data_IF_677207762902
#
_entry.id   IF_677207762902
#
_cell.length_a   1.000
_cell.length_b   1.000
_cell.length_c   1.000
_cell.angle_alpha   90.00
_cell.angle_beta   90.00
_cell.angle_gamma   90.00
#
_symmetry.space_group_name_H-M   'P 1'
#
loop_
_entity.id
_entity.type
_entity.pdbx_description
1 polymer ?
#
# COMPACT_ATOMS: atom_id res chain seq x y z
N UNK A 1 -75.62 94.09 28.40
CA UNK A 1 -74.77 93.38 26.94
C UNK A 1 -74.79 92.08 26.92
N UNK A 2 -75.20 91.05 26.79
CA UNK A 2 -75.13 89.61 26.69
C UNK A 2 -74.31 89.27 25.38
N UNK A 3 -73.10 88.33 25.31
CA UNK A 3 -72.59 87.88 23.87
C UNK A 3 -73.37 86.35 23.76
N UNK A 4 -73.86 86.73 22.92
CA UNK A 4 -74.63 85.38 22.55
C UNK A 4 -73.83 84.47 21.47
N UNK A 5 -73.60 83.15 21.47
CA UNK A 5 -72.32 82.42 20.71
C UNK A 5 -72.87 81.08 19.78
N UNK A 6 -73.00 81.44 18.44
CA UNK A 6 -73.86 80.23 17.58
C UNK A 6 -73.04 79.08 17.48
N UNK A 7 -73.62 78.10 17.64
CA UNK A 7 -73.06 76.71 17.16
C UNK A 7 -73.13 76.20 15.80
N UNK A 8 -71.91 75.66 14.91
CA UNK A 8 -72.21 75.93 13.22
C UNK A 8 -71.59 74.44 13.24
N UNK A 9 -71.36 73.63 12.06
CA UNK A 9 -70.87 72.69 11.49
C UNK A 9 -69.49 72.54 11.14
N UNK A 10 -68.15 74.36 11.50
CA UNK A 10 -67.18 74.22 11.53
C UNK A 10 -67.00 74.95 13.19
N UNK A 11 -67.84 74.56 14.53
CA UNK A 11 -67.56 74.96 15.57
C UNK A 11 -68.08 75.86 16.20
N UNK A 12 -67.83 76.69 17.37
CA UNK A 12 -68.30 77.57 18.18
C UNK A 12 -68.02 78.75 17.44
N UNK A 13 -69.09 79.92 17.44
CA UNK A 13 -68.59 81.49 16.80
C UNK A 13 -69.28 82.54 17.48
N UNK A 14 -68.52 83.59 18.32
CA UNK A 14 -69.54 84.38 18.52
C UNK A 14 -70.29 85.11 17.59
N UNK A 15 -71.65 85.95 17.74
CA UNK A 15 -72.93 86.18 17.57
C UNK A 15 -72.44 88.08 18.17
N UNK A 16 -71.61 89.17 16.45
CA UNK A 16 -72.06 90.19 16.95
C UNK A 16 -73.04 90.95 15.84
N UNK A 17 -73.89 91.26 16.29
CA UNK A 17 -74.93 92.13 15.83
C UNK A 17 -75.11 93.49 15.04
N UNK A 18 -74.55 93.63 14.02
CA UNK A 18 -74.42 94.72 13.00
C UNK A 18 -74.63 93.98 11.85
N UNK A 19 -76.18 94.34 11.09
CA UNK A 19 -76.48 94.27 10.13
C UNK A 19 -75.79 94.27 8.41
N UNK A 20 -75.78 93.55 7.76
CA UNK A 20 -77.15 93.05 6.76
C UNK A 20 -75.82 92.12 5.49
N UNK A 21 -76.75 91.24 5.31
CA UNK A 21 -76.75 90.20 3.77
C UNK A 21 -77.65 89.16 3.80
N UNK A 22 -77.91 89.19 2.98
CA UNK A 22 -79.10 87.98 2.36
C UNK A 22 -78.77 86.95 1.71
N UNK A 23 -78.04 86.27 2.30
CA UNK A 23 -78.33 85.01 1.28
C UNK A 23 -79.09 83.22 2.48
N UNK A 24 -79.71 83.04 1.48
CA UNK A 24 -80.48 81.57 2.37
C UNK A 24 -79.36 80.78 2.33
N UNK A 25 -79.68 80.00 3.00
CA UNK A 25 -80.24 78.34 3.04
C UNK A 25 -80.76 78.28 4.54
N UNK A 26 -81.59 76.93 4.57
CA UNK A 26 -81.96 76.34 5.87
C UNK A 26 -81.14 75.67 6.48
N UNK A 27 -81.07 76.23 7.38
CA UNK A 27 -80.44 74.85 8.89
C UNK A 27 -81.14 75.44 10.13
N UNK A 28 -81.98 74.47 10.54
CA UNK A 28 -82.86 74.27 11.77
C UNK A 28 -82.56 74.59 12.87
N UNK A 29 -82.76 74.76 13.78
CA UNK A 29 -82.58 75.11 15.48
C UNK A 29 -81.22 75.24 15.76
N UNK A 30 -80.64 76.21 15.78
CA UNK A 30 -79.58 76.76 16.23
C UNK A 30 -79.99 77.14 18.22
N UNK A 31 -79.24 76.35 19.16
CA UNK A 31 -79.53 76.26 20.09
C UNK A 31 -78.50 77.68 21.01
N UNK A 32 -79.12 78.31 21.33
CA UNK A 32 -78.59 79.91 22.11
C UNK A 32 -78.08 79.35 23.36
N UNK A 33 -77.03 79.11 23.40
CA UNK A 33 -76.30 78.79 25.15
C UNK A 33 -76.00 80.05 26.29
N UNK A 34 -76.27 80.08 27.26
CA UNK A 34 -76.53 80.99 28.20
C UNK A 34 -74.37 80.84 28.47
N UNK A 35 -73.80 82.13 28.74
CA UNK A 35 -72.14 82.71 29.00
C UNK A 35 -72.17 81.06 30.25
N UNK A 36 -72.67 80.73 31.47
CA UNK A 36 -71.82 79.76 31.94
C UNK A 36 -72.21 78.59 31.48
N UNK A 37 -73.21 78.00 30.09
CA UNK A 37 -72.96 76.54 29.64
C UNK A 37 -71.84 76.60 28.55
N UNK A 38 -71.50 78.24 28.18
CA UNK A 38 -70.41 77.95 27.41
C UNK A 38 -69.32 78.22 28.11
N UNK A 39 -68.64 78.56 29.09
CA UNK A 39 -67.44 78.34 30.31
C UNK A 39 -67.16 77.22 30.68
N UNK A 40 -68.77 76.14 30.85
CA UNK A 40 -68.61 74.65 31.15
C UNK A 40 -68.37 74.14 29.93
N UNK A 41 -68.54 74.29 28.57
CA UNK A 41 -68.19 73.49 27.76
C UNK A 41 -66.96 73.66 26.87
N UNK A 42 -66.86 75.25 27.33
CA UNK A 42 -65.20 75.54 27.08
C UNK A 42 -63.81 74.54 28.22
N UNK A 43 -64.47 74.50 29.39
CA UNK A 43 -63.59 73.23 30.73
C UNK A 43 -63.73 72.18 30.20
N UNK A 44 -64.38 71.63 29.50
CA UNK A 44 -65.00 70.44 29.21
C UNK A 44 -64.19 70.20 27.98
N UNK A 45 -63.62 71.14 26.85
CA UNK A 45 -63.10 71.06 25.45
C UNK A 45 -61.68 70.88 25.68
N UNK A 46 -61.26 71.51 26.95
CA UNK A 46 -59.85 71.66 27.24
C UNK A 46 -59.70 70.60 28.42
N UNK A 47 -60.35 69.90 28.71
CA UNK A 47 -60.19 69.12 29.83
C UNK A 47 -59.75 67.52 28.38
N UNK A 48 -60.75 67.67 27.76
CA UNK A 48 -60.76 66.29 27.05
C UNK A 48 -59.49 66.61 25.66
N UNK A 49 -59.43 67.72 25.42
CA UNK A 49 -58.15 68.04 24.55
C UNK A 49 -56.68 67.22 25.21
N UNK A 50 -56.52 68.00 26.51
CA UNK A 50 -55.57 67.10 27.87
C UNK A 50 -55.81 65.60 27.40
N UNK A 51 -56.61 65.49 28.09
CA UNK A 51 -57.19 63.88 27.69
C UNK A 51 -56.35 62.65 26.47
N UNK A 52 -56.98 63.79 25.18
CA UNK A 52 -56.75 63.45 24.00
C UNK A 52 -54.80 63.48 23.94
N UNK A 53 -54.38 64.28 24.45
CA UNK A 53 -52.60 64.65 24.33
C UNK A 53 -52.29 63.60 25.24
N UNK A 54 -52.63 63.16 26.16
CA UNK A 54 -52.11 62.03 27.19
C UNK A 54 -52.35 60.88 26.39
N UNK A 55 -53.20 60.45 25.67
CA UNK A 55 -53.50 59.24 25.23
C UNK A 55 -52.45 58.90 23.97
N UNK A 56 -51.88 60.10 23.60
CA UNK A 56 -51.63 60.17 22.27
C UNK A 56 -50.11 59.88 22.57
N UNK A 57 -49.40 60.34 24.27
CA UNK A 57 -48.00 60.16 24.36
C UNK A 57 -47.99 58.90 24.55
N UNK A 58 -49.11 58.47 25.51
CA UNK A 58 -49.47 57.07 25.77
C UNK A 58 -49.44 55.67 25.00
N UNK A 59 -50.51 56.08 23.97
CA UNK A 59 -49.97 55.35 22.48
C UNK A 59 -49.04 55.16 21.98
N UNK A 60 -48.20 55.85 22.00
CA UNK A 60 -46.81 56.28 21.21
C UNK A 60 -45.16 55.47 22.07
N UNK A 61 -45.59 55.74 23.67
CA UNK A 61 -44.74 54.74 24.45
C UNK A 61 -45.39 53.42 24.38
N UNK A 62 -46.42 53.01 24.44
CA UNK A 62 -46.61 51.33 24.32
C UNK A 62 -46.44 51.27 22.55
N UNK A 63 -46.41 51.70 21.66
CA UNK A 63 -46.18 51.59 20.45
C UNK A 63 -44.28 51.35 20.27
N UNK A 64 -43.80 51.86 20.65
CA UNK A 64 -42.33 52.01 20.93
C UNK A 64 -41.97 51.00 22.03
N UNK A 65 -42.44 50.55 23.34
CA UNK A 65 -42.24 49.02 23.57
C UNK A 65 -42.55 48.23 22.72
N UNK A 66 -43.40 47.92 22.28
CA UNK A 66 -43.96 46.84 21.38
C UNK A 66 -42.54 46.99 20.20
N UNK A 67 -42.22 47.74 19.83
CA UNK A 67 -41.51 47.91 18.58
C UNK A 67 -40.03 47.57 19.30
N UNK A 68 -39.73 47.71 20.40
CA UNK A 68 -38.39 47.34 21.13
C UNK A 68 -38.34 45.65 21.42
N UNK A 69 -39.58 45.48 21.69
CA UNK A 69 -39.48 43.95 22.29
C UNK A 69 -39.68 43.21 20.37
N UNK A 70 -40.16 43.76 19.84
CA UNK A 70 -40.09 42.54 18.99
C UNK A 70 -38.38 42.77 17.76
N UNK A 71 -37.92 44.10 18.23
CA UNK A 71 -36.68 44.03 17.89
C UNK A 71 -35.66 42.44 18.57
N UNK A 72 -36.35 42.60 19.91
CA UNK A 72 -35.02 42.23 20.77
C UNK A 72 -35.13 40.87 20.65
N UNK A 73 -36.88 40.10 20.81
CA UNK A 73 -37.16 38.86 19.72
C UNK A 73 -36.65 38.08 18.67
N UNK A 74 -36.95 39.00 17.79
CA UNK A 74 -35.99 38.78 16.60
C UNK A 74 -34.72 38.44 16.40
N UNK A 75 -34.01 39.33 17.24
CA UNK A 75 -32.47 39.41 17.42
C UNK A 75 -32.13 38.32 18.20
N UNK A 76 -32.93 37.54 19.26
CA UNK A 76 -32.58 36.16 19.67
C UNK A 76 -32.80 35.68 19.02
N UNK A 77 -33.77 35.80 17.96
CA UNK A 77 -34.15 34.30 17.20
C UNK A 77 -33.46 34.13 16.26
N UNK A 78 -32.81 35.45 15.62
CA UNK A 78 -31.15 35.51 14.71
C UNK A 78 -30.12 34.72 15.29
N UNK A 79 -29.66 34.94 16.09
CA UNK A 79 -28.85 34.38 17.22
C UNK A 79 -28.60 32.84 17.10
N UNK A 80 -30.11 32.38 17.77
CA UNK A 80 -30.25 31.20 17.85
C UNK A 80 -29.91 30.27 16.81
N UNK A 81 -30.76 30.63 15.97
CA UNK A 81 -30.98 29.97 14.31
C UNK A 81 -28.95 29.81 13.87
N UNK A 82 -28.59 31.47 13.92
CA UNK A 82 -27.33 31.14 13.37
C UNK A 82 -26.06 30.42 13.96
N UNK A 83 -25.99 30.02 15.37
CA UNK A 83 -25.76 29.20 16.24
C UNK A 83 -25.78 27.94 16.25
N UNK A 84 -27.30 27.57 16.11
CA UNK A 84 -27.69 26.48 15.63
C UNK A 84 -26.79 25.32 14.33
N UNK A 85 -27.25 26.97 13.32
CA UNK A 85 -26.60 26.72 12.21
C UNK A 85 -25.18 26.53 11.97
N UNK A 86 -24.35 27.12 12.84
CA UNK A 86 -23.06 27.17 13.06
C UNK A 86 -22.31 25.94 13.71
N UNK A 87 -23.32 25.15 14.66
CA UNK A 87 -22.88 24.45 15.22
C UNK A 87 -23.22 23.01 14.70
N UNK A 88 -24.14 22.84 13.43
CA UNK A 88 -24.65 21.52 12.06
C UNK A 88 -23.20 21.43 11.24
N UNK A 89 -22.79 22.95 11.02
CA UNK A 89 -21.80 22.84 10.07
C UNK A 89 -20.60 22.53 10.17
N UNK A 90 -20.33 22.68 12.43
CA UNK A 90 -19.03 22.38 12.75
C UNK A 90 -18.99 20.96 12.61
N UNK A 91 -20.43 20.50 12.99
CA UNK A 91 -20.10 18.72 13.58
C UNK A 91 -20.39 18.06 12.35
N UNK A 92 -20.31 18.52 11.08
CA UNK A 92 -20.34 18.25 9.80
C UNK A 92 -19.00 17.84 9.67
N UNK A 93 -18.23 18.97 9.29
CA UNK A 93 -16.94 19.38 9.41
C UNK A 93 -16.06 18.46 10.11
N UNK A 94 -16.22 18.09 11.10
CA UNK A 94 -15.58 17.23 12.30
C UNK A 94 -15.29 15.80 12.04
N UNK A 95 -16.96 15.29 11.67
CA UNK A 95 -17.50 14.24 11.10
C UNK A 95 -16.94 13.47 9.74
N UNK A 96 -16.81 14.10 8.56
CA UNK A 96 -16.33 14.51 7.70
C UNK A 96 -15.20 14.71 7.32
N UNK A 97 -15.10 15.93 7.10
CA UNK A 97 -13.45 16.93 6.55
C UNK A 97 -12.90 16.33 7.37
N UNK A 98 -12.61 16.21 8.70
CA UNK A 98 -11.00 15.77 9.44
C UNK A 98 -10.39 14.83 8.83
N UNK A 99 -11.69 13.71 9.24
CA UNK A 99 -11.48 11.95 8.97
C UNK A 99 -10.79 11.93 7.41
N UNK A 100 -11.08 12.47 6.38
CA UNK A 100 -10.80 12.48 4.90
C UNK A 100 -9.43 13.57 5.15
N UNK A 101 -9.44 14.26 5.83
CA UNK A 101 -7.85 14.80 5.69
C UNK A 101 -6.72 14.08 6.10
N UNK A 102 -6.87 13.36 7.66
CA UNK A 102 -6.15 12.54 7.89
C UNK A 102 -5.70 11.50 7.29
N UNK A 103 -7.26 10.76 6.46
CA UNK A 103 -6.92 9.60 5.68
C UNK A 103 -6.09 10.09 4.36
N UNK A 104 -6.02 10.78 3.75
CA UNK A 104 -5.14 11.22 2.86
C UNK A 104 -3.66 11.70 3.17
N UNK A 105 -3.15 12.08 4.51
CA UNK A 105 -2.09 12.05 4.91
C UNK A 105 -1.64 10.77 5.20
N UNK A 106 -2.22 9.80 5.37
CA UNK A 106 -1.83 8.51 6.07
C UNK A 106 -1.82 7.96 4.66
N UNK A 107 -2.56 7.74 3.38
CA UNK A 107 -2.41 7.53 2.31
C UNK A 107 -0.80 7.82 1.67
N UNK A 108 -0.44 9.26 1.72
CA UNK A 108 0.81 10.17 1.07
C UNK A 108 1.84 9.57 1.93
N UNK A 109 2.06 9.01 2.93
CA UNK A 109 2.85 8.30 3.97
C UNK A 109 3.45 6.71 3.61
N UNK A 110 2.30 6.07 3.18
CA UNK A 110 1.95 5.01 2.85
C UNK A 110 2.88 4.84 1.41
N UNK A 111 2.44 5.56 0.11
CA UNK A 111 2.88 5.87 -0.79
C UNK A 111 4.06 5.78 -0.46
N UNK A 112 4.53 6.98 -0.11
CA UNK A 112 6.28 7.73 -0.17
C UNK A 112 7.33 5.96 0.59
N UNK A 113 6.01 5.45 1.41
CA UNK A 113 6.87 3.93 2.14
C UNK A 113 6.59 3.09 1.18
N UNK A 114 6.21 2.78 0.41
CA UNK A 114 6.30 2.26 -1.00
C UNK A 114 6.65 2.57 -1.84
N UNK A 115 7.03 3.67 -2.24
CA UNK A 115 8.55 4.20 -3.22
C UNK A 115 9.52 3.72 -2.42
N UNK A 116 9.90 4.43 -1.59
CA UNK A 116 11.32 3.56 -1.26
C UNK A 116 11.55 2.42 -1.07
N UNK A 117 10.60 2.06 -0.76
CA UNK A 117 10.64 0.13 -0.46
C UNK A 117 11.24 -0.35 -1.92
N UNK A 118 10.19 -0.11 -2.58
CA UNK A 118 10.74 -0.57 -4.26
C UNK A 118 12.01 0.00 -4.92
N UNK A 119 12.68 1.30 -4.33
CA UNK A 119 13.85 1.79 -4.64
C UNK A 119 14.66 1.35 -4.21
N UNK A 120 14.85 0.56 -3.16
CA UNK A 120 15.54 -0.26 -1.95
C UNK A 120 15.84 -1.79 -2.78
N UNK A 121 14.21 -2.25 -3.39
CA UNK A 121 14.01 -3.67 -3.81
C UNK A 121 14.54 -3.80 -5.10
N UNK A 122 14.67 -2.82 -6.32
CA UNK A 122 15.25 -2.19 -7.00
C UNK A 122 16.89 -2.64 -7.02
N UNK A 123 17.64 -1.71 -5.91
CA UNK A 123 18.81 -1.79 -6.03
C UNK A 123 19.31 -3.49 -5.51
N UNK A 124 18.82 -4.00 -4.26
CA UNK A 124 18.82 -4.83 -3.90
C UNK A 124 18.73 -6.18 -5.14
N UNK A 125 17.95 -6.24 -5.63
CA UNK A 125 18.21 -6.96 -7.01
C UNK A 125 19.44 -6.56 -7.91
N UNK A 126 19.81 -5.50 -8.32
CA UNK A 126 20.94 -5.17 -8.96
C UNK A 126 22.07 -6.32 -8.50
N UNK A 127 22.29 -5.24 -7.31
CA UNK A 127 23.67 -6.73 -6.56
C UNK A 127 23.20 -8.09 -6.32
N UNK A 128 21.78 -8.58 -6.29
CA UNK A 128 22.03 -9.75 -6.20
C UNK A 128 22.41 -10.45 -7.45
N UNK A 129 22.32 -9.95 -8.72
CA UNK A 129 22.33 -10.26 -9.85
C UNK A 129 23.69 -10.08 -10.00
N UNK A 130 24.39 -9.16 -9.95
CA UNK A 130 26.13 -8.81 -9.99
C UNK A 130 26.66 -9.77 -8.95
N UNK A 131 26.14 -10.06 -8.18
CA UNK A 131 27.02 -11.49 -7.09
C UNK A 131 26.64 -13.22 -7.40
N UNK A 132 25.03 -13.10 -8.53
CA UNK A 132 25.26 -14.66 -9.07
C UNK A 132 25.98 -14.64 -10.13
N UNK A 133 25.58 -13.31 -10.73
CA UNK A 133 27.09 -13.71 -12.14
C UNK A 133 28.62 -13.76 -11.66
N UNK A 134 29.10 -13.29 -10.39
CA UNK A 134 30.35 -13.11 -10.00
C UNK A 134 30.67 -14.78 -9.30
N UNK A 135 29.35 -15.23 -8.75
CA UNK A 135 29.47 -16.22 -8.61
C UNK A 135 29.93 -17.31 -9.74
N UNK A 136 29.13 -17.62 -10.63
CA UNK A 136 28.51 -18.27 -11.81
C UNK A 136 30.22 -18.35 -12.28
N UNK A 137 30.92 -16.95 -12.50
CA UNK A 137 32.11 -16.96 -12.58
C UNK A 137 33.58 -17.15 -12.32
N UNK A 138 33.10 -17.45 -10.79
CA UNK A 138 33.73 -18.37 -9.80
C UNK A 138 34.23 -19.49 -10.36
N UNK A 139 32.59 -20.05 -9.97
CA UNK A 139 32.50 -21.78 -10.62
C UNK A 139 33.07 -22.08 -11.59
N UNK A 140 32.84 -21.38 -12.63
CA UNK A 140 33.14 -21.77 -14.21
C UNK A 140 34.87 -21.48 -14.25
N UNK A 141 35.80 -20.61 -13.66
CA UNK A 141 36.91 -20.63 -13.26
C UNK A 141 37.66 -21.75 -12.79
N UNK A 142 37.16 -22.13 -10.99
CA UNK A 142 37.65 -23.14 -10.52
C UNK A 142 36.99 -24.74 -11.46
N UNK A 143 35.64 -24.85 -11.97
CA UNK A 143 35.56 -25.63 -12.79
C UNK A 143 36.59 -26.05 -13.73
N UNK A 144 37.45 -25.16 -14.55
CA UNK A 144 38.51 -25.51 -15.61
C UNK A 144 39.54 -25.52 -14.87
N UNK A 145 40.09 -24.99 -13.68
CA UNK A 145 41.33 -25.37 -12.90
C UNK A 145 41.41 -27.06 -12.87
N UNK A 146 40.58 -27.00 -11.72
CA UNK A 146 39.81 -28.51 -11.85
C UNK A 146 40.13 -29.90 -12.78
N UNK A 147 39.65 -29.01 -14.09
CA UNK A 147 39.54 -29.71 -15.43
C UNK A 147 41.01 -29.77 -15.93
N UNK A 148 41.70 -28.74 -15.83
CA UNK A 148 42.98 -28.57 -16.34
C UNK A 148 44.05 -29.25 -15.25
N UNK A 149 43.99 -29.59 -13.74
CA UNK A 149 44.71 -30.57 -12.87
C UNK A 149 44.19 -31.71 -12.89
N UNK A 150 43.31 -32.35 -13.57
CA UNK A 150 43.23 -33.80 -14.25
C UNK A 150 42.85 -33.79 -15.42
N UNK A 151 43.89 -33.20 -16.11
CA UNK A 151 44.11 -33.71 -17.24
C UNK A 151 42.99 -33.61 -18.72
N UNK A 152 41.95 -33.15 -17.87
CA UNK A 152 40.57 -33.29 -19.13
C UNK A 152 40.64 -32.43 -20.10
N UNK A 153 40.43 -32.75 -21.25
CA UNK A 153 40.44 -31.83 -22.75
C UNK A 153 38.94 -32.05 -23.31
N UNK A 154 38.45 -30.96 -23.49
CA UNK A 154 38.59 -29.83 -23.58
C UNK A 154 38.46 -29.31 -22.06
N UNK A 155 39.60 -28.69 -21.76
CA UNK A 155 39.53 -27.94 -20.12
C UNK A 155 37.90 -27.24 -19.86
N UNK A 156 37.46 -25.92 -20.93
CA UNK A 156 36.64 -25.19 -20.96
C UNK A 156 35.11 -25.61 -21.26
N UNK A 157 35.21 -26.48 -21.98
CA UNK A 157 33.82 -27.00 -22.35
C UNK A 157 33.44 -28.31 -21.34
N UNK A 158 34.68 -28.73 -21.11
CA UNK A 158 34.05 -29.94 -19.89
C UNK A 158 33.12 -29.83 -18.59
N UNK A 159 31.86 -30.29 -18.20
CA UNK A 159 31.36 -30.11 -17.45
C UNK A 159 32.22 -30.58 -15.60
N UNK A 160 33.53 -31.62 -16.42
CA UNK A 160 34.22 -31.87 -15.24
C UNK A 160 34.00 -33.03 -13.89
N UNK A 161 33.21 -33.47 -14.75
CA UNK A 161 32.46 -34.72 -13.52
C UNK A 161 33.10 -35.83 -14.76
N UNK A 162 33.62 -36.95 -13.72
CA UNK A 162 34.09 -38.33 -14.27
C UNK A 162 33.49 -39.46 -13.45
N UNK A 163 33.22 -40.51 -14.46
CA UNK A 163 33.24 -41.80 -13.64
C UNK A 163 34.02 -42.36 -12.79
N UNK A 164 34.58 -42.84 -11.97
CA UNK A 164 35.92 -43.34 -11.57
C UNK A 164 35.03 -45.36 -11.78
N UNK A 165 34.66 -45.55 -11.74
CA UNK A 165 34.04 -47.30 -11.77
C UNK A 165 32.41 -47.08 -11.84
N UNK A 166 32.08 -48.21 -12.13
CA UNK A 166 30.61 -48.78 -12.02
C UNK A 166 30.63 -50.10 -11.76
N UNK A 167 29.88 -50.56 -10.48
CA UNK A 167 29.70 -52.21 -10.06
C UNK A 167 28.60 -51.90 -9.42
N UNK A 168 28.06 -53.40 -10.41
CA UNK A 168 27.01 -54.10 -9.57
C UNK A 168 27.19 -54.61 -8.39
N UNK A 169 26.30 -54.68 -7.24
CA UNK A 169 26.11 -55.26 -5.71
C UNK A 169 25.18 -55.89 -5.67
N UNK A 170 25.02 -56.98 -5.36
CA UNK A 170 24.38 -57.84 -4.95
C UNK A 170 23.77 -57.73 -3.50
N UNK A 171 22.48 -56.88 -2.64
CA UNK A 171 22.14 -56.51 -1.30
C UNK A 171 21.88 -58.04 -1.04
N UNK A 172 22.01 -58.54 -0.23
CA UNK A 172 21.69 -59.72 0.70
C UNK A 172 21.22 -58.82 2.01
N UNK A 173 19.24 -58.10 1.93
CA UNK A 173 18.65 -57.90 2.62
C UNK A 173 18.84 -58.87 3.81
N UNK A 174 19.39 -58.37 5.13
CA UNK A 174 19.06 -60.05 6.22
C UNK A 174 17.71 -59.43 7.35
N UNK A 175 16.67 -58.17 6.54
CA UNK A 175 16.21 -57.74 7.09
C UNK A 175 14.52 -58.06 6.48
N UNK A 176 14.66 -58.72 6.07
CA UNK A 176 12.92 -58.94 5.52
C UNK A 176 12.47 -60.17 4.99
N UNK A 177 12.13 -61.13 6.32
CA UNK A 177 11.26 -61.86 6.06
C UNK A 177 10.09 -61.95 5.11
N UNK A 178 9.71 -61.92 3.64
CA UNK A 178 8.85 -62.58 3.48
C UNK A 178 8.79 -62.32 1.82
N UNK A 179 8.46 -63.12 1.16
CA UNK A 179 8.73 -63.28 -0.42
C UNK A 179 9.06 -63.38 -1.31
N UNK A 180 9.63 -64.49 -2.08
CA UNK A 180 10.04 -64.80 -3.11
C UNK A 180 9.93 -63.85 -4.73
N UNK A 181 10.53 -62.52 -4.93
CA UNK A 181 11.00 -62.34 -5.12
C UNK A 181 12.61 -61.75 -5.50
N UNK A 182 13.36 -62.34 -6.15
CA UNK A 182 14.92 -62.04 -6.72
C UNK A 182 14.82 -60.38 -6.91
N UNK A 183 14.82 -59.67 -5.59
CA UNK A 183 15.51 -58.03 -5.97
C UNK A 183 16.21 -57.90 -7.00
N UNK A 184 16.16 -56.58 -8.30
CA UNK A 184 17.06 -56.34 -8.91
C UNK A 184 18.43 -55.89 -8.30
N UNK A 185 19.80 -56.34 -9.15
CA UNK A 185 20.59 -56.19 -8.22
C UNK A 185 20.77 -54.29 -8.43
N UNK A 186 21.67 -53.91 -7.25
CA UNK A 186 21.87 -52.40 -6.83
C UNK A 186 23.00 -51.82 -7.94
N UNK A 187 23.05 -50.67 -8.75
CA UNK A 187 24.18 -50.53 -9.08
C UNK A 187 24.79 -49.44 -8.47
N UNK A 188 26.41 -49.29 -8.00
CA UNK A 188 27.28 -48.63 -7.23
C UNK A 188 27.73 -47.67 -9.04
N UNK A 189 27.63 -46.70 -8.34
CA UNK A 189 28.38 -45.45 -9.41
C UNK A 189 29.19 -44.78 -8.80
N UNK A 190 30.62 -44.60 -9.36
CA UNK A 190 31.22 -43.69 -8.24
C UNK A 190 31.80 -42.41 -9.42
N UNK A 191 31.05 -41.32 -9.00
CA UNK A 191 31.67 -40.05 -9.62
C UNK A 191 32.49 -39.22 -8.86
N UNK A 192 34.13 -38.92 -9.73
CA UNK A 192 34.22 -37.66 -8.78
C UNK A 192 33.74 -36.29 -9.74
N UNK A 193 33.60 -34.92 -8.61
CA UNK A 193 33.42 -33.75 -9.05
C UNK A 193 34.37 -33.08 -9.33
N UNK A 194 34.17 -31.48 -10.12
CA UNK A 194 35.24 -30.51 -10.08
C UNK A 194 35.77 -29.94 -8.75
N UNK A 195 34.33 -30.18 -7.45
CA UNK A 195 35.01 -29.43 -6.18
C UNK A 195 35.87 -29.95 -5.35
N UNK A 196 36.80 -28.97 -5.60
CA UNK A 196 38.23 -29.31 -4.04
C UNK A 196 37.62 -29.72 -2.74
N UNK A 197 37.89 -30.63 -2.12
CA UNK A 197 37.59 -31.10 -0.51
C UNK A 197 37.46 -29.89 0.33
N UNK A 198 38.06 -28.21 0.00
CA UNK A 198 38.53 -27.10 0.67
C UNK A 198 36.93 -26.56 1.11
N UNK A 199 35.99 -27.21 0.32
CA UNK A 199 34.19 -26.93 0.58
C UNK A 199 33.75 -27.36 1.63
N UNK A 200 32.67 -26.96 1.88
CA UNK A 200 32.03 -27.41 2.61
C UNK A 200 30.87 -28.32 2.49
N UNK A 201 30.36 -29.51 2.28
CA UNK A 201 29.96 -30.49 1.82
C UNK A 201 28.22 -29.74 2.09
N UNK A 202 27.88 -29.32 2.92
CA UNK A 202 26.51 -28.74 2.86
C UNK A 202 26.32 -27.58 1.39
N UNK A 203 27.14 -27.18 1.02
CA UNK A 203 27.49 -26.10 0.02
C UNK A 203 27.72 -26.62 -1.40
N UNK A 204 28.49 -27.42 -1.50
CA UNK A 204 28.92 -28.61 -2.75
C UNK A 204 27.17 -29.19 -2.88
N UNK A 205 26.99 -29.54 -1.93
CA UNK A 205 25.67 -30.91 -2.53
C UNK A 205 24.77 -30.42 -3.51
N UNK A 206 24.20 -29.41 -2.97
CA UNK A 206 22.85 -28.60 -3.85
C UNK A 206 23.38 -28.14 -5.50
N UNK A 207 24.76 -27.74 -5.32
CA UNK A 207 25.74 -27.45 -5.93
C UNK A 207 25.54 -28.39 -7.39
N UNK A 208 25.88 -29.80 -6.59
CA UNK A 208 26.29 -30.49 -7.27
C UNK A 208 25.04 -31.16 -7.85
N UNK A 209 23.83 -31.45 -7.53
CA UNK A 209 22.66 -31.92 -8.17
C UNK A 209 22.13 -30.85 -8.85
N UNK A 210 22.21 -29.46 -9.14
CA UNK A 210 21.97 -28.65 -9.77
C UNK A 210 22.98 -28.69 -11.12
N UNK A 211 23.87 -28.76 -10.88
CA UNK A 211 24.99 -29.11 -12.14
C UNK A 211 24.65 -30.20 -13.00
N UNK A 212 24.68 -31.29 -11.94
CA UNK A 212 23.71 -32.35 -12.71
C UNK A 212 22.46 -32.07 -14.50
N UNK A 213 21.72 -31.65 -13.07
CA UNK A 213 20.62 -31.02 -14.22
C UNK A 213 20.33 -30.04 -15.22
N UNK A 214 21.25 -28.80 -14.67
CA UNK A 214 21.54 -27.48 -15.86
C UNK A 214 22.19 -28.58 -16.95
N UNK A 215 23.50 -29.32 -17.08
CA UNK A 215 24.25 -29.91 -18.16
C UNK A 215 23.80 -30.98 -18.45
N UNK A 216 22.37 -31.65 -17.80
CA UNK A 216 21.83 -32.92 -18.59
C UNK A 216 22.27 -34.08 -18.36
N UNK A 217 23.34 -34.27 -17.26
CA UNK A 217 24.31 -35.42 -16.75
C UNK A 217 22.99 -36.33 -16.25
N UNK A 218 22.11 -35.84 -15.49
CA UNK A 218 21.13 -37.45 -14.99
C UNK A 218 20.33 -37.52 -16.54
N UNK A 219 19.98 -36.95 -17.57
CA UNK A 219 19.19 -37.64 -18.87
C UNK A 219 20.75 -38.74 -19.56
N UNK A 220 21.53 -37.66 -19.64
CA UNK A 220 22.63 -38.63 -20.63
C UNK A 220 22.83 -39.89 -19.71
N UNK A 221 22.72 -40.30 -17.97
CA UNK A 221 23.18 -41.16 -17.73
C UNK A 221 21.62 -42.46 -17.01
N UNK A 222 20.94 -41.89 -18.15
CA UNK A 222 19.61 -42.48 -18.13
C UNK A 222 18.50 -42.62 -16.74
N UNK A 223 19.32 -41.35 -15.82
CA UNK A 223 18.89 -41.20 -14.66
C UNK A 223 17.49 -40.48 -14.45
N UNK A 224 16.62 -40.90 -13.67
CA UNK A 224 15.15 -40.24 -13.73
C UNK A 224 14.93 -38.72 -12.35
N UNK A 225 14.97 -38.01 -13.02
CA UNK A 225 14.41 -36.43 -12.33
C UNK A 225 13.18 -36.82 -11.48
N UNK A 226 12.91 -35.23 -10.60
CA UNK A 226 11.55 -35.27 -10.05
C UNK A 226 10.76 -34.66 -11.16
N UNK A 227 11.49 -33.82 -11.70
CA UNK A 227 10.73 -33.46 -13.39
C UNK A 227 10.42 -33.95 -14.68
N UNK A 228 11.42 -35.81 -14.40
CA UNK A 228 10.79 -36.49 -15.47
C UNK A 228 9.10 -37.01 -15.47
N UNK A 229 7.96 -36.27 -16.57
CA UNK A 229 6.54 -37.43 -16.65
C UNK A 229 6.98 -38.54 -16.60
N UNK A 230 7.72 -39.51 -17.86
CA UNK A 230 7.93 -40.62 -17.68
C UNK A 230 8.80 -41.63 -16.57
N UNK A 231 8.21 -42.83 -16.25
CA UNK A 231 8.35 -43.73 -15.65
C UNK A 231 8.83 -45.07 -16.06
N UNK A 232 9.83 -44.54 -17.10
CA UNK A 232 11.07 -45.60 -17.61
C UNK A 232 12.34 -45.24 -17.14
N UNK A 233 12.77 -44.36 -16.57
CA UNK A 233 14.20 -44.02 -16.21
C UNK A 233 14.59 -44.71 -14.61
N UNK A 234 15.87 -44.63 -14.58
CA UNK A 234 16.47 -45.27 -13.39
C UNK A 234 16.49 -44.51 -12.00
N UNK A 235 15.98 -45.10 -11.10
CA UNK A 235 15.75 -44.26 -10.00
C UNK A 235 17.03 -44.49 -9.23
N UNK A 236 17.75 -42.94 -8.31
CA UNK A 236 18.48 -43.07 -7.29
C UNK A 236 17.93 -43.07 -5.98
N UNK A 237 18.06 -44.40 -5.80
CA UNK A 237 17.45 -44.76 -4.04
C UNK A 237 18.38 -44.89 -2.95
N UNK A 238 19.60 -44.33 -3.14
CA UNK A 238 20.59 -43.90 -2.52
C UNK A 238 21.49 -42.96 -2.71
N UNK A 239 22.51 -42.04 -2.13
CA UNK A 239 23.30 -41.53 -2.47
C UNK A 239 24.49 -41.30 -1.40
N UNK A 240 25.63 -41.31 -1.51
CA UNK A 240 26.77 -40.95 -0.23
C UNK A 240 27.94 -39.77 -1.18
N UNK A 241 28.27 -39.01 0.03
CA UNK A 241 29.29 -37.62 -0.11
C UNK A 241 30.26 -38.44 0.30
N UNK A 242 31.55 -38.54 -0.86
CA UNK A 242 32.92 -38.88 -0.11
C UNK A 242 33.99 -37.98 0.13
N UNK A 243 34.96 -37.53 0.74
CA UNK A 243 36.00 -36.16 0.14
C UNK A 243 37.38 -37.50 -0.03
N UNK A 244 37.44 -37.49 -0.85
CA UNK A 244 38.91 -38.03 -1.56
C UNK A 244 39.87 -37.28 -1.41
N UNK A 245 40.45 -37.67 0.11
CA UNK A 245 42.32 -36.51 0.38
C UNK A 245 42.93 -37.16 -0.73
N UNK A 246 43.48 -38.15 -1.23
CA UNK A 246 44.24 -38.91 -2.12
C UNK A 246 44.00 -37.75 -3.31
N UNK A 247 43.23 -37.59 -4.33
CA UNK A 247 42.76 -36.90 -5.51
C UNK A 247 42.70 -35.17 -4.98
N UNK A 248 42.11 -34.68 -3.21
CA UNK A 248 42.15 -33.76 -3.07
C UNK A 248 40.28 -32.86 -3.86
N UNK A 249 39.38 -34.04 -4.22
CA UNK A 249 37.85 -33.66 -4.94
C UNK A 249 37.18 -34.37 -3.88
N UNK A 250 35.67 -33.47 -4.44
CA UNK A 250 34.77 -34.49 -3.53
C UNK A 250 34.53 -35.55 -4.58
N UNK A 251 33.74 -36.41 -4.14
CA UNK A 251 33.13 -37.46 -4.77
C UNK A 251 31.91 -38.16 -4.60
N UNK A 252 30.78 -38.30 -5.41
CA UNK A 252 29.46 -38.72 -5.01
C UNK A 252 29.32 -40.11 -5.61
N UNK A 253 28.63 -41.08 -4.38
CA UNK A 253 28.34 -42.65 -4.94
C UNK A 253 27.07 -42.69 -5.42
N UNK A 254 26.33 -42.80 -6.09
CA UNK A 254 24.79 -43.16 -6.65
C UNK A 254 25.23 -44.33 -6.54
N UNK A 255 23.82 -44.88 -5.78
CA UNK A 255 23.00 -46.25 -6.00
C UNK A 255 21.48 -46.24 -6.60
N UNK A 256 21.91 -46.64 -7.87
CA UNK A 256 20.50 -47.12 -8.50
C UNK A 256 19.68 -48.46 -8.83
N UNK A 257 18.13 -48.40 -9.09
CA UNK A 257 17.95 -49.62 -9.33
C UNK A 257 18.39 -50.61 -10.96
N UNK A 258 19.15 -49.81 -11.54
CA UNK A 258 19.78 -50.53 -13.08
C UNK A 258 20.65 -50.04 -13.34
N UNK A 259 21.38 -50.44 -14.31
CA UNK A 259 22.73 -49.69 -14.95
C UNK A 259 22.76 -48.52 -15.86
N UNK A 260 23.41 -48.05 -15.48
CA UNK A 260 23.49 -45.71 -15.88
C UNK A 260 24.26 -46.28 -17.40
N UNK A 261 23.70 -45.18 -18.16
CA UNK A 261 24.53 -44.90 -19.25
C UNK A 261 26.39 -44.49 -18.38
N UNK A 262 26.91 -44.22 -19.04
CA UNK A 262 28.38 -44.20 -19.29
C UNK A 262 28.50 -43.19 -20.27
N UNK A 263 28.33 -41.58 -20.07
CA UNK A 263 28.30 -40.48 -20.75
C UNK A 263 29.74 -40.45 -21.30
N UNK A 264 30.05 -40.17 -22.55
CA UNK A 264 31.01 -40.14 -23.28
C UNK A 264 32.11 -39.13 -22.52
N UNK A 265 31.83 -38.11 -22.17
CA UNK A 265 32.25 -37.17 -21.76
C UNK A 265 33.13 -37.30 -20.42
N UNK A 266 32.06 -37.98 -19.37
CA UNK A 266 32.69 -38.73 -18.23
C UNK A 266 33.60 -39.93 -18.19
N UNK A 267 33.87 -40.40 -19.46
CA UNK A 267 34.89 -41.64 -19.40
C UNK A 267 36.39 -40.92 -19.22
N UNK A 268 37.07 -41.89 -18.56
CA UNK A 268 38.15 -41.29 -17.82
C UNK A 268 39.40 -41.66 -19.75
N UNK A 269 40.08 -40.68 -19.90
CA UNK A 269 40.88 -40.77 -20.70
C UNK A 269 41.97 -41.79 -20.64
N UNK A 270 41.95 -42.90 -21.33
CA UNK A 270 42.95 -43.52 -21.73
C UNK A 270 44.55 -43.14 -21.37
N UNK A 271 45.01 -43.26 -20.99
CA UNK A 271 46.58 -43.02 -20.42
C UNK A 271 47.25 -43.95 -21.47
N UNK A 272 47.86 -43.16 -22.33
CA UNK A 272 48.91 -43.84 -23.55
C UNK A 272 50.12 -44.06 -22.24
N UNK A 273 50.45 -45.08 -22.48
CA UNK A 273 51.33 -46.05 -21.95
C UNK A 273 52.69 -44.87 -22.19
N UNK A 274 53.57 -44.87 -20.84
CA UNK A 274 54.69 -43.82 -21.33
C UNK A 274 55.45 -44.31 -22.07
N UNK A 275 55.80 -43.56 -23.00
CA UNK A 275 56.67 -44.35 -24.15
C UNK A 275 57.95 -43.68 -23.29
N UNK A 276 58.54 -44.45 -22.74
CA UNK A 276 59.91 -43.66 -22.15
C UNK A 276 60.81 -43.30 -22.96
N UNK A 277 61.17 -42.29 -23.41
CA UNK A 277 62.51 -41.74 -24.06
C UNK A 277 63.35 -40.55 -22.83
N UNK A 278 64.17 -40.12 -22.26
CA UNK A 278 64.88 -39.93 -21.75
C UNK A 278 65.74 -39.36 -22.88
N UNK A 279 65.89 -37.75 -22.47
CA UNK A 279 67.17 -36.86 -23.02
C UNK A 279 66.48 -35.17 -22.64
N UNK A 280 67.47 -35.13 -21.38
CA UNK A 280 66.82 -33.68 -21.05
C UNK A 280 68.16 -33.65 -21.69
N UNK A 281 69.07 -33.31 -22.37
CA UNK A 281 70.56 -32.24 -22.44
C UNK A 281 70.25 -30.97 -21.78
N UNK A 282 70.64 -30.78 -21.25
CA UNK A 282 71.50 -29.19 -20.27
C UNK A 282 72.12 -28.71 -21.08
N UNK A 283 71.60 -27.53 -21.25
CA UNK A 283 72.82 -26.26 -22.36
C UNK A 283 73.10 -25.41 -21.48
N UNK A 284 73.89 -25.24 -20.77
CA UNK A 284 74.67 -24.39 -19.72
C UNK A 284 75.12 -22.85 -20.67
N UNK A 285 74.46 -22.10 -20.28
CA UNK A 285 75.25 -20.69 -20.64
C UNK A 285 76.82 -20.66 -21.39
N UNK A 286 76.44 -19.72 -22.06
CA UNK A 286 77.89 -18.78 -22.58
C UNK A 286 77.32 -17.82 -23.12
N UNK A 287 76.99 -16.18 -22.68
CA UNK A 287 77.08 -15.10 -23.19
C UNK A 287 78.24 -14.27 -22.48
N UNK A 288 79.26 -13.98 -23.36
CA UNK A 288 80.33 -13.45 -23.20
C UNK A 288 80.01 -11.93 -23.71
#
# INVERSE_FOLDING_TARGET
MGYFVRKTALGLKPINHTVEDEATVYETDGYCMSPGEYIEIQKILSSQKEKIARLQIEKEQEESEILDYYKNAFKKMKKEYSAKLTCEIQSFREKYSQPLIVQKEQLLMAENQIQTLKDKLEVSNVYALERENLNKNLLRIMKERANADREIVPKKKHHGYIILYLQELYVKQEAYKSSTCDEPPTWKTQVQTPYPINFKSFEIKKQIFEDFEDNGIFAEMGIQTVSDKEETGIKIHHYLFRANIRTGYWEIEFYTMGEINIPQSMRQSKQRPLDSSPNKTSTKSNVK
#
